data_IF_871198605538
#
_entry.id   IF_871198605538
#
_cell.length_a   1.000
_cell.length_b   1.000
_cell.length_c   1.000
_cell.angle_alpha   90.00
_cell.angle_beta   90.00
_cell.angle_gamma   90.00
#
_symmetry.space_group_name_H-M   'P 1'
#
loop_
_entity.id
_entity.type
_entity.pdbx_description
1 polymer ?
#
# COMPACT_ATOMS: atom_id res chain seq x y z
N UNK A 10 7.56 1.20 27.32
CA UNK A 10 8.51 2.25 26.98
C UNK A 10 7.96 3.12 25.89
N UNK A 11 7.07 2.55 25.09
CA UNK A 11 6.44 3.25 23.98
C UNK A 11 4.95 3.06 24.02
N UNK A 12 4.21 3.99 23.44
CA UNK A 12 2.77 3.98 23.56
C UNK A 12 2.09 3.93 22.21
N UNK A 13 1.11 3.05 22.07
CA UNK A 13 0.41 2.86 20.79
C UNK A 13 -0.55 3.95 20.60
N UNK A 14 -0.56 4.49 19.40
CA UNK A 14 -1.36 5.65 19.16
C UNK A 14 -2.54 5.22 18.35
N UNK A 15 -2.31 4.38 17.36
CA UNK A 15 -3.34 3.93 16.46
C UNK A 15 -2.88 2.69 15.73
N UNK A 16 -3.87 2.02 15.23
CA UNK A 16 -3.72 0.85 14.38
C UNK A 16 -4.67 0.85 13.16
N UNK A 17 -4.17 0.30 12.10
CA UNK A 17 -4.78 0.38 10.79
C UNK A 17 -4.63 -1.00 10.15
N UNK A 18 -5.74 -1.54 9.70
CA UNK A 18 -5.67 -2.85 9.07
C UNK A 18 -6.16 -2.61 7.67
N UNK A 19 -5.44 -3.12 6.70
CA UNK A 19 -5.93 -3.10 5.34
C UNK A 19 -5.80 -4.48 4.74
N UNK A 20 -6.94 -5.00 4.37
CA UNK A 20 -6.97 -6.32 3.79
C UNK A 20 -7.28 -6.29 2.31
N UNK A 21 -6.27 -6.71 1.55
CA UNK A 21 -6.37 -6.72 0.10
C UNK A 21 -6.60 -8.14 -0.43
N UNK A 22 -7.82 -8.33 -0.91
CA UNK A 22 -8.13 -9.55 -1.65
C UNK A 22 -8.35 -9.27 -3.14
N UNK A 23 -7.41 -9.77 -3.94
CA UNK A 23 -7.38 -9.45 -5.33
C UNK A 23 -7.56 -10.69 -6.14
N UNK A 24 -8.55 -10.65 -7.02
CA UNK A 24 -8.85 -11.80 -7.83
C UNK A 24 -8.94 -11.41 -9.27
N UNK A 25 -8.05 -11.98 -10.07
CA UNK A 25 -8.07 -11.77 -11.52
C UNK A 25 -8.97 -12.77 -12.32
N UNK A 31 -8.14 -9.58 -23.10
CA UNK A 31 -7.73 -8.68 -22.03
C UNK A 31 -7.95 -9.33 -20.68
N UNK A 32 -7.55 -8.65 -19.59
CA UNK A 32 -7.72 -9.15 -18.20
C UNK A 32 -8.70 -8.29 -17.37
N UNK A 33 -9.52 -8.91 -16.52
CA UNK A 33 -10.53 -8.14 -15.73
C UNK A 33 -10.44 -8.47 -14.25
N UNK A 34 -10.29 -7.42 -13.44
CA UNK A 34 -9.83 -7.54 -12.04
C UNK A 34 -10.88 -7.16 -11.01
N UNK A 35 -11.13 -8.09 -10.11
CA UNK A 35 -11.96 -7.84 -8.95
C UNK A 35 -11.09 -7.45 -7.73
N UNK A 36 -11.53 -6.41 -7.01
CA UNK A 36 -10.81 -5.86 -5.87
C UNK A 36 -11.71 -5.91 -4.65
N UNK A 37 -11.22 -6.50 -3.57
CA UNK A 37 -11.90 -6.39 -2.31
C UNK A 37 -10.92 -5.91 -1.28
N UNK A 38 -11.38 -4.92 -0.51
CA UNK A 38 -10.56 -4.25 0.48
C UNK A 38 -11.39 -4.17 1.72
N UNK A 39 -10.83 -4.64 2.82
CA UNK A 39 -11.45 -4.39 4.09
C UNK A 39 -10.57 -3.38 4.82
N UNK A 40 -11.06 -2.15 4.96
CA UNK A 40 -10.37 -1.13 5.74
C UNK A 40 -10.79 -1.30 7.16
N UNK A 41 -9.81 -1.41 8.08
CA UNK A 41 -10.04 -1.39 9.53
C UNK A 41 -11.09 -2.35 10.05
N UNK A 42 -11.28 -3.45 9.35
CA UNK A 42 -12.31 -4.43 9.74
C UNK A 42 -13.74 -3.86 9.91
N UNK A 43 -14.01 -2.66 9.40
CA UNK A 43 -15.36 -2.07 9.47
C UNK A 43 -15.91 -1.78 8.08
N UNK A 44 -15.12 -1.19 7.20
CA UNK A 44 -15.54 -0.89 5.83
C UNK A 44 -15.04 -1.92 4.90
N UNK A 45 -15.95 -2.36 4.07
CA UNK A 45 -15.61 -3.13 2.90
C UNK A 45 -15.70 -2.20 1.68
N UNK A 46 -14.71 -2.28 0.80
CA UNK A 46 -14.79 -1.64 -0.51
C UNK A 46 -14.46 -2.69 -1.50
N UNK A 47 -15.12 -2.62 -2.64
CA UNK A 47 -15.02 -3.68 -3.62
C UNK A 47 -15.36 -3.16 -4.99
N UNK A 48 -14.54 -3.48 -5.99
CA UNK A 48 -14.78 -2.99 -7.35
C UNK A 48 -14.19 -3.92 -8.43
N UNK A 49 -14.69 -3.78 -9.67
CA UNK A 49 -14.23 -4.53 -10.87
C UNK A 49 -13.66 -3.57 -11.88
N UNK A 50 -12.58 -3.96 -12.56
CA UNK A 50 -11.88 -3.03 -13.48
C UNK A 50 -11.25 -3.80 -14.65
N UNK A 51 -10.99 -3.10 -15.76
CA UNK A 51 -10.28 -3.66 -16.93
C UNK A 51 -8.78 -3.52 -16.76
N UNK A 52 -8.11 -4.66 -16.59
CA UNK A 52 -6.71 -4.70 -16.20
C UNK A 52 -5.69 -4.51 -17.33
N UNK A 53 -6.11 -4.58 -18.60
CA UNK A 53 -5.14 -4.43 -19.72
C UNK A 53 -4.41 -3.09 -19.60
N UNK A 54 -5.21 -2.03 -19.46
CA UNK A 54 -4.69 -0.67 -19.35
C UNK A 54 -4.57 -0.23 -17.91
N UNK A 55 -3.90 -1.04 -17.10
CA UNK A 55 -3.41 -0.55 -15.83
C UNK A 55 -1.94 -0.30 -16.01
N UNK A 56 -1.55 0.95 -15.87
CA UNK A 56 -0.18 1.31 -16.14
C UNK A 56 0.30 1.91 -14.84
N UNK A 57 1.30 1.27 -14.26
CA UNK A 57 1.89 1.73 -13.05
C UNK A 57 2.12 3.26 -13.03
N UNK A 58 2.78 3.84 -14.03
CA UNK A 58 3.10 5.27 -13.94
C UNK A 58 1.84 6.07 -13.62
N UNK A 59 0.73 5.73 -14.28
CA UNK A 59 -0.52 6.48 -14.08
C UNK A 59 -1.00 6.39 -12.65
N UNK A 60 -1.02 5.17 -12.15
CA UNK A 60 -1.39 4.93 -10.80
C UNK A 60 -0.40 5.63 -9.80
N UNK A 61 0.89 5.69 -10.07
CA UNK A 61 1.75 6.43 -9.15
C UNK A 61 1.45 7.90 -9.12
N UNK A 62 1.00 8.40 -10.27
CA UNK A 62 0.74 9.85 -10.44
C UNK A 62 -0.58 10.16 -9.75
N UNK A 63 -1.51 9.23 -9.90
CA UNK A 63 -2.76 9.33 -9.21
C UNK A 63 -2.55 9.42 -7.71
N UNK A 64 -1.67 8.62 -7.19
CA UNK A 64 -1.37 8.74 -5.80
C UNK A 64 -0.76 10.09 -5.46
N UNK A 65 0.10 10.59 -6.33
CA UNK A 65 0.76 11.87 -6.05
C UNK A 65 -0.31 12.96 -5.92
N UNK A 66 -1.31 12.90 -6.79
CA UNK A 66 -2.37 13.88 -6.80
C UNK A 66 -3.33 13.69 -5.65
N UNK A 67 -3.73 12.46 -5.40
CA UNK A 67 -4.60 12.21 -4.27
C UNK A 67 -3.91 12.74 -3.01
N UNK A 68 -2.60 12.58 -2.89
CA UNK A 68 -1.99 13.12 -1.70
C UNK A 68 -2.09 14.64 -1.66
N UNK A 69 -1.90 15.27 -2.81
CA UNK A 69 -1.79 16.72 -2.89
C UNK A 69 -3.11 17.30 -2.39
N UNK A 70 -4.20 16.72 -2.86
CA UNK A 70 -5.55 17.05 -2.41
C UNK A 70 -5.82 16.62 -0.95
N UNK A 71 -5.37 15.45 -0.53
CA UNK A 71 -5.71 14.93 0.80
C UNK A 71 -5.16 15.84 1.86
N UNK A 72 -4.06 16.50 1.57
CA UNK A 72 -3.40 17.28 2.60
C UNK A 72 -3.77 18.74 2.51
N UNK A 73 -4.66 19.09 1.60
CA UNK A 73 -5.12 20.46 1.44
C UNK A 73 -6.62 20.57 1.53
N UNK A 74 -7.25 19.49 1.98
CA UNK A 74 -8.70 19.33 1.93
C UNK A 74 -9.24 19.73 3.29
N UNK A 75 -10.15 20.69 3.29
CA UNK A 75 -10.72 21.27 4.52
C UNK A 75 -11.67 20.40 5.30
N UNK A 76 -12.53 19.70 4.59
CA UNK A 76 -13.56 18.92 5.22
C UNK A 76 -12.95 17.78 6.00
N UNK A 77 -13.49 17.52 7.18
CA UNK A 77 -13.06 16.37 7.95
C UNK A 77 -13.38 15.11 7.15
N UNK A 78 -14.54 15.10 6.52
CA UNK A 78 -14.98 13.95 5.76
C UNK A 78 -14.16 13.57 4.56
N UNK A 79 -13.82 14.53 3.73
CA UNK A 79 -13.38 14.20 2.38
C UNK A 79 -12.15 13.35 2.52
N UNK A 80 -11.33 13.77 3.44
CA UNK A 80 -10.11 13.03 3.71
C UNK A 80 -10.33 11.54 3.63
N UNK A 81 -11.50 11.09 4.04
CA UNK A 81 -11.80 9.67 4.11
C UNK A 81 -12.22 9.21 2.74
N UNK A 82 -12.89 10.05 2.02
CA UNK A 82 -13.32 9.69 0.68
C UNK A 82 -12.17 9.68 -0.30
N UNK A 83 -11.07 10.35 0.05
CA UNK A 83 -9.85 10.36 -0.76
C UNK A 83 -8.99 9.19 -0.28
N UNK A 84 -8.98 8.95 1.02
CA UNK A 84 -8.27 7.81 1.49
C UNK A 84 -8.71 6.54 0.75
N UNK A 85 -10.01 6.41 0.54
CA UNK A 85 -10.56 5.20 -0.10
C UNK A 85 -10.12 5.10 -1.53
N UNK A 86 -10.16 6.20 -2.25
CA UNK A 86 -9.61 6.21 -3.59
C UNK A 86 -8.16 5.80 -3.66
N UNK A 87 -7.40 6.17 -2.64
CA UNK A 87 -5.99 5.84 -2.62
C UNK A 87 -5.90 4.36 -2.46
N UNK A 88 -6.68 3.84 -1.53
CA UNK A 88 -6.67 2.41 -1.29
C UNK A 88 -6.97 1.63 -2.56
N UNK A 89 -7.95 2.06 -3.35
CA UNK A 89 -8.22 1.39 -4.63
C UNK A 89 -7.07 1.57 -5.56
N UNK A 90 -6.53 2.77 -5.64
CA UNK A 90 -5.42 2.97 -6.52
C UNK A 90 -4.30 2.03 -6.12
N UNK A 91 -4.08 1.88 -4.81
CA UNK A 91 -3.04 0.97 -4.34
C UNK A 91 -3.33 -0.49 -4.71
N UNK A 92 -4.60 -0.85 -4.81
CA UNK A 92 -4.93 -2.22 -5.22
C UNK A 92 -4.36 -2.47 -6.59
N UNK A 93 -4.62 -1.55 -7.50
CA UNK A 93 -4.16 -1.74 -8.88
C UNK A 93 -2.64 -1.87 -8.90
N UNK A 94 -1.97 -1.12 -8.05
CA UNK A 94 -0.52 -1.19 -8.02
C UNK A 94 -0.05 -2.57 -7.55
N UNK A 95 -0.76 -3.11 -6.57
CA UNK A 95 -0.45 -4.42 -6.07
C UNK A 95 -0.62 -5.43 -7.20
N UNK A 96 -1.71 -5.30 -7.95
CA UNK A 96 -2.02 -6.26 -9.02
C UNK A 96 -0.85 -6.34 -10.01
N UNK A 97 -0.24 -5.21 -10.28
CA UNK A 97 0.91 -5.21 -11.15
C UNK A 97 2.05 -6.08 -10.62
N UNK A 98 2.34 -5.99 -9.33
CA UNK A 98 3.52 -6.65 -8.75
C UNK A 98 3.29 -8.10 -8.41
N UNK A 99 2.03 -8.47 -8.30
CA UNK A 99 1.70 -9.76 -7.76
C UNK A 99 1.35 -10.74 -8.84
N UNK A 100 1.27 -10.29 -10.09
CA UNK A 100 0.85 -11.14 -11.19
C UNK A 100 1.86 -11.05 -12.35
N UNK B 15 -6.97 -16.31 -10.44
CA UNK B 15 -5.79 -16.32 -9.52
C UNK B 15 -6.10 -15.58 -8.23
N UNK B 16 -5.36 -15.88 -7.15
CA UNK B 16 -5.56 -15.14 -5.94
C UNK B 16 -4.30 -14.64 -5.26
N UNK B 17 -4.50 -13.57 -4.51
CA UNK B 17 -3.44 -12.94 -3.77
C UNK B 17 -4.15 -12.28 -2.62
N UNK B 18 -3.61 -12.51 -1.42
CA UNK B 18 -4.10 -11.88 -0.23
C UNK B 18 -2.91 -11.10 0.24
N UNK B 19 -3.16 -9.85 0.62
CA UNK B 19 -2.19 -9.07 1.38
C UNK B 19 -2.94 -8.47 2.52
N UNK B 20 -2.42 -8.76 3.71
CA UNK B 20 -2.91 -8.22 4.94
C UNK B 20 -1.89 -7.21 5.36
N UNK B 21 -2.38 -5.98 5.54
CA UNK B 21 -1.57 -4.94 6.16
C UNK B 21 -2.07 -4.64 7.56
N UNK B 22 -1.21 -4.87 8.57
CA UNK B 22 -1.43 -4.37 9.93
C UNK B 22 -0.36 -3.37 10.28
N UNK B 23 -0.79 -2.13 10.47
CA UNK B 23 0.09 -1.00 10.71
C UNK B 23 -0.22 -0.39 12.07
N UNK B 24 0.80 -0.22 12.88
CA UNK B 24 0.63 0.35 14.18
C UNK B 24 1.61 1.46 14.33
N UNK B 25 1.12 2.65 14.65
CA UNK B 25 1.96 3.76 14.98
C UNK B 25 2.14 3.81 16.53
N UNK B 26 3.35 3.55 17.01
CA UNK B 26 3.71 3.77 18.43
C UNK B 26 4.52 5.04 18.61
N UNK B 27 4.28 5.77 19.70
CA UNK B 27 5.14 6.91 20.01
C UNK B 27 6.10 6.56 21.12
N UNK B 28 7.36 6.77 20.82
CA UNK B 28 8.47 6.62 21.74
C UNK B 28 8.96 8.02 22.12
N UNK B 29 9.79 8.11 23.20
CA UNK B 29 10.38 9.41 23.61
C UNK B 29 11.06 10.20 22.45
N UNK B 30 11.54 9.49 21.42
CA UNK B 30 12.35 10.08 20.33
C UNK B 30 11.58 10.48 19.08
N UNK B 31 10.47 9.79 18.82
CA UNK B 31 9.58 10.13 17.71
C UNK B 31 8.60 8.98 17.57
N UNK B 32 7.75 9.07 16.57
CA UNK B 32 6.84 8.01 16.26
C UNK B 32 7.46 6.87 15.37
N UNK B 33 7.09 5.62 15.64
CA UNK B 33 7.61 4.44 14.95
C UNK B 33 6.45 3.67 14.39
N UNK B 34 6.62 3.09 13.21
CA UNK B 34 5.54 2.45 12.47
C UNK B 34 5.88 0.99 12.39
N UNK B 35 5.08 0.17 13.08
CA UNK B 35 5.30 -1.23 13.11
C UNK B 35 4.46 -1.74 11.98
N UNK B 36 5.13 -2.44 11.09
CA UNK B 36 4.51 -2.88 9.88
C UNK B 36 4.48 -4.37 9.95
N UNK B 37 3.30 -4.93 9.77
CA UNK B 37 3.15 -6.37 9.69
C UNK B 37 2.33 -6.69 8.45
N UNK B 38 2.87 -7.61 7.68
CA UNK B 38 2.35 -7.88 6.35
C UNK B 38 2.30 -9.34 6.12
N UNK B 39 1.11 -9.85 5.86
CA UNK B 39 0.97 -11.27 5.72
C UNK B 39 0.66 -11.50 4.26
N UNK B 40 1.71 -11.89 3.55
CA UNK B 40 1.58 -12.17 2.14
C UNK B 40 1.07 -13.58 1.93
N UNK B 41 -0.10 -13.71 1.29
CA UNK B 41 -0.69 -15.01 0.94
C UNK B 41 -0.86 -15.99 2.11
N UNK B 42 -1.11 -15.46 3.31
CA UNK B 42 -1.32 -16.28 4.49
C UNK B 42 -0.20 -17.29 4.74
N UNK B 43 0.96 -17.11 4.09
CA UNK B 43 2.12 -17.98 4.34
C UNK B 43 3.32 -17.19 4.87
N UNK B 44 3.63 -16.08 4.25
CA UNK B 44 4.74 -15.26 4.71
C UNK B 44 4.31 -14.11 5.52
N UNK B 45 4.92 -14.02 6.69
CA UNK B 45 4.81 -12.84 7.50
C UNK B 45 6.07 -12.02 7.20
N UNK B 46 5.89 -10.72 7.03
CA UNK B 46 7.00 -9.78 7.05
C UNK B 46 6.64 -8.76 8.06
N UNK B 47 7.66 -8.24 8.74
CA UNK B 47 7.42 -7.30 9.80
C UNK B 47 8.63 -6.42 9.96
N UNK B 48 8.42 -5.11 10.12
CA UNK B 48 9.53 -4.18 10.30
C UNK B 48 9.08 -2.95 11.04
N UNK B 49 10.02 -2.27 11.66
CA UNK B 49 9.71 -1.15 12.49
C UNK B 49 10.51 0.01 11.92
N UNK B 50 9.83 0.91 11.24
CA UNK B 50 10.39 2.11 10.66
C UNK B 50 10.17 3.28 11.57
N UNK B 51 11.06 4.25 11.51
CA UNK B 51 10.85 5.52 12.19
C UNK B 51 9.90 6.25 11.26
N UNK B 52 8.78 6.69 11.77
CA UNK B 52 7.69 7.14 10.91
C UNK B 52 7.81 8.56 10.41
N UNK B 53 8.53 9.40 11.14
CA UNK B 53 8.43 10.85 10.97
C UNK B 53 9.04 11.36 9.66
N UNK B 54 9.88 10.57 8.99
CA UNK B 54 10.58 11.03 7.80
C UNK B 54 10.23 10.20 6.54
N UNK B 55 8.95 10.05 6.32
CA UNK B 55 8.42 9.28 5.22
C UNK B 55 7.81 10.35 4.36
N UNK B 56 8.22 10.34 3.11
CA UNK B 56 7.80 11.32 2.16
C UNK B 56 7.23 10.56 0.99
N UNK B 57 5.94 10.74 0.77
CA UNK B 57 5.27 10.09 -0.30
C UNK B 57 6.10 10.12 -1.58
N UNK B 58 6.57 11.28 -2.06
CA UNK B 58 7.23 11.28 -3.37
C UNK B 58 8.31 10.24 -3.43
N UNK B 59 9.12 10.13 -2.38
CA UNK B 59 10.24 9.18 -2.40
C UNK B 59 9.74 7.79 -2.59
N UNK B 60 8.76 7.43 -1.78
CA UNK B 60 8.16 6.12 -1.83
C UNK B 60 7.52 5.84 -3.20
N UNK B 61 6.89 6.81 -3.85
CA UNK B 61 6.38 6.58 -5.20
C UNK B 61 7.50 6.33 -6.22
N UNK B 62 8.66 6.91 -5.97
CA UNK B 62 9.78 6.75 -6.87
C UNK B 62 10.37 5.40 -6.62
N UNK B 63 10.46 5.06 -5.35
CA UNK B 63 10.96 3.76 -4.96
C UNK B 63 10.15 2.67 -5.63
N UNK B 64 8.85 2.81 -5.67
CA UNK B 64 8.03 1.86 -6.38
C UNK B 64 8.35 1.84 -7.88
N UNK B 65 8.59 3.00 -8.47
CA UNK B 65 8.86 3.10 -9.90
C UNK B 65 10.10 2.25 -10.21
N UNK B 66 11.10 2.36 -9.35
CA UNK B 66 12.36 1.69 -9.55
C UNK B 66 12.22 0.19 -9.29
N UNK B 67 11.57 -0.15 -8.21
CA UNK B 67 11.34 -1.53 -7.90
C UNK B 67 10.61 -2.23 -9.03
N UNK B 68 9.69 -1.55 -9.71
CA UNK B 68 9.10 -2.18 -10.87
C UNK B 68 10.10 -2.33 -12.03
N UNK B 69 10.95 -1.34 -12.22
CA UNK B 69 11.85 -1.30 -13.35
C UNK B 69 12.75 -2.51 -13.24
N UNK B 70 13.23 -2.74 -12.04
CA UNK B 70 14.03 -3.91 -11.71
C UNK B 70 13.24 -5.24 -11.73
N UNK B 71 12.06 -5.27 -11.16
CA UNK B 71 11.29 -6.51 -11.05
C UNK B 71 10.93 -7.12 -12.41
N UNK B 72 10.82 -6.29 -13.44
CA UNK B 72 10.39 -6.77 -14.74
C UNK B 72 11.60 -7.06 -15.64
N UNK B 73 12.81 -6.77 -15.14
CA UNK B 73 14.04 -6.99 -15.90
C UNK B 73 14.98 -7.94 -15.14
N UNK B 74 14.44 -8.63 -14.16
CA UNK B 74 15.25 -9.42 -13.25
C UNK B 74 15.18 -10.85 -13.71
N UNK B 75 16.28 -11.57 -13.67
CA UNK B 75 16.37 -12.90 -14.32
C UNK B 75 16.33 -14.12 -13.41
N UNK B 76 17.04 -14.05 -12.30
CA UNK B 76 17.19 -15.17 -11.36
C UNK B 76 15.81 -15.76 -10.91
N UNK B 77 15.82 -17.02 -10.44
CA UNK B 77 14.61 -17.65 -9.89
C UNK B 77 14.42 -17.24 -8.41
N UNK B 78 15.14 -16.18 -8.03
CA UNK B 78 15.31 -15.76 -6.64
C UNK B 78 14.52 -14.50 -6.43
N UNK B 79 15.10 -13.38 -6.88
CA UNK B 79 14.72 -12.04 -6.39
C UNK B 79 13.34 -11.53 -6.86
N UNK B 80 12.70 -12.15 -7.85
CA UNK B 80 11.31 -11.76 -8.18
C UNK B 80 10.28 -11.89 -7.01
N UNK B 81 10.65 -12.63 -5.96
CA UNK B 81 9.92 -12.61 -4.70
C UNK B 81 10.55 -11.61 -3.72
N UNK B 82 11.89 -11.44 -3.77
CA UNK B 82 12.62 -10.56 -2.85
C UNK B 82 12.51 -9.08 -3.18
N UNK B 83 12.00 -8.80 -4.38
CA UNK B 83 11.69 -7.43 -4.81
C UNK B 83 10.23 -7.22 -4.51
N UNK B 84 9.40 -8.22 -4.79
CA UNK B 84 8.01 -8.11 -4.44
C UNK B 84 7.80 -7.68 -2.97
N UNK B 85 8.63 -8.22 -2.09
CA UNK B 85 8.49 -7.94 -0.67
C UNK B 85 8.84 -6.50 -0.36
N UNK B 86 9.95 -6.02 -0.90
CA UNK B 86 10.30 -4.60 -0.75
C UNK B 86 9.25 -3.63 -1.28
N UNK B 87 8.48 -4.09 -2.27
CA UNK B 87 7.41 -3.25 -2.80
C UNK B 87 6.31 -3.24 -1.80
N UNK B 88 6.00 -4.42 -1.29
CA UNK B 88 5.01 -4.52 -0.24
C UNK B 88 5.40 -3.64 0.95
N UNK B 89 6.64 -3.63 1.42
CA UNK B 89 6.97 -2.71 2.54
C UNK B 89 6.81 -1.32 2.10
N UNK B 90 7.26 -1.00 0.91
CA UNK B 90 7.15 0.37 0.46
C UNK B 90 5.69 0.80 0.39
N UNK B 91 4.85 -0.10 -0.04
CA UNK B 91 3.43 0.23 -0.02
C UNK B 91 2.86 0.42 1.42
N UNK B 92 3.42 -0.28 2.40
CA UNK B 92 2.96 -0.11 3.75
C UNK B 92 3.17 1.35 4.10
N UNK B 93 4.34 1.89 3.82
CA UNK B 93 4.68 3.25 4.19
C UNK B 93 3.76 4.23 3.50
N UNK B 94 3.34 3.90 2.30
CA UNK B 94 2.43 4.76 1.59
C UNK B 94 1.08 4.77 2.27
N UNK B 95 0.63 3.58 2.65
CA UNK B 95 -0.63 3.46 3.36
C UNK B 95 -0.57 4.31 4.64
N UNK B 96 0.54 4.23 5.38
CA UNK B 96 0.63 4.97 6.62
C UNK B 96 0.37 6.46 6.43
N UNK B 97 0.83 6.98 5.30
CA UNK B 97 0.58 8.37 4.98
C UNK B 97 -0.90 8.72 4.78
N UNK B 98 -1.66 7.82 4.18
CA UNK B 98 -3.06 8.11 3.91
C UNK B 98 -3.98 7.76 5.07
N UNK B 99 -3.51 6.90 5.97
CA UNK B 99 -4.35 6.34 6.97
C UNK B 99 -4.15 6.98 8.32
N UNK B 100 -3.30 8.01 8.42
CA UNK B 100 -3.06 8.73 9.67
C UNK B 100 -3.01 10.25 9.46
#
# INVERSE_FOLDING_TARGET
MVSPQTRKEEELLEKQNSVFYLLTLGRKPYGSYLHIKIELDEDEKLEKEIYADNIKLENELRQLKRLYEVYQSVEIDDAQKAIQKEALLTIAKILSVFDFHHHHHH
MVSPQTRKEEELLEKQNSVFYLLTLGRKPYGSYLHIKIELDEDEKLEKEIYADNIKLENELRQLKRLYEVYQSVEIDDAQKAIQKEALLTIAKILSVFDFHHHHHH
#
